data_IF_522939235369
#
_entry.id   IF_522939235369
#
_cell.length_a   1.000
_cell.length_b   1.000
_cell.length_c   1.000
_cell.angle_alpha   90.00
_cell.angle_beta   90.00
_cell.angle_gamma   90.00
#
_symmetry.space_group_name_H-M   'P 1'
#
loop_
_entity.id
_entity.type
_entity.pdbx_description
1 polymer ?
#
# COMPACT_ATOMS: atom_id res chain seq x y z
N UNK A 1 -0.38 7.62 11.94
CA UNK A 1 -1.23 7.21 10.94
C UNK A 1 -1.78 7.94 8.97
N UNK A 2 -2.55 9.63 10.05
CA UNK A 2 -3.25 10.20 9.44
C UNK A 2 -2.49 10.84 8.55
N UNK A 3 -0.98 11.79 9.16
CA UNK A 3 0.30 12.22 8.99
C UNK A 3 0.67 11.13 7.55
N UNK A 4 0.52 10.36 7.35
CA UNK A 4 1.35 9.97 6.27
C UNK A 4 0.04 9.81 5.46
N UNK A 5 -1.30 9.49 5.60
CA UNK A 5 -2.50 9.26 4.39
C UNK A 5 -2.44 10.33 3.83
N UNK A 6 -2.40 11.53 4.78
CA UNK A 6 -2.60 12.91 3.60
C UNK A 6 -1.50 13.24 2.23
N UNK A 7 -0.10 12.57 3.03
CA UNK A 7 1.06 12.97 2.06
C UNK A 7 0.80 11.86 0.96
N UNK A 8 -0.06 10.30 0.64
CA UNK A 8 -0.03 9.58 -0.35
C UNK A 8 -1.20 9.67 -0.76
N UNK A 9 -2.86 11.06 -1.00
CA UNK A 9 -3.14 11.08 -1.45
C UNK A 9 -2.51 12.59 -2.31
N UNK A 10 -3.21 12.42 -3.59
CA UNK A 10 -2.90 14.03 -4.10
C UNK A 10 -4.27 13.62 -5.53
N UNK A 11 -4.85 14.79 -5.98
CA UNK A 11 -5.60 15.06 -6.94
C UNK A 11 -4.89 14.19 -8.59
N UNK A 12 -5.98 13.92 -9.05
CA UNK A 12 -5.42 12.87 -10.43
C UNK A 12 -4.50 14.40 -11.04
N UNK A 13 -5.19 15.43 -11.19
CA UNK A 13 -4.53 16.80 -12.15
C UNK A 13 -3.45 16.95 -11.39
N UNK A 14 -2.76 16.33 -10.47
CA UNK A 14 -1.43 16.59 -9.50
C UNK A 14 -0.97 15.32 -10.18
N UNK A 15 -1.05 14.00 -10.78
CA UNK A 15 -0.31 13.15 -11.16
C UNK A 15 -0.70 11.85 -9.90
N UNK A 16 -1.96 12.18 -9.34
CA UNK A 16 -2.91 11.39 -8.35
C UNK A 16 -2.98 10.04 -9.02
N UNK A 17 -2.75 8.81 -8.27
CA UNK A 17 -3.42 7.12 -9.10
C UNK A 17 -3.03 7.14 -10.75
N UNK A 18 -1.65 7.47 -10.61
CA UNK A 18 -0.57 7.19 -11.61
C UNK A 18 0.55 6.28 -11.22
N UNK A 19 0.96 5.77 -11.35
CA UNK A 19 2.29 4.78 -10.83
C UNK A 19 3.47 5.01 -12.30
N UNK A 20 4.43 5.63 -12.04
CA UNK A 20 5.08 6.04 -12.83
C UNK A 20 6.35 4.74 -13.10
N UNK A 21 7.02 4.95 -13.82
CA UNK A 21 8.24 3.64 -14.40
C UNK A 21 9.35 3.95 -13.09
N UNK A 22 9.69 2.85 -12.48
CA UNK A 22 10.94 3.00 -11.71
C UNK A 22 10.78 2.24 -10.32
N UNK A 23 11.85 2.37 -9.99
CA UNK A 23 12.24 1.18 -8.73
C UNK A 23 11.02 0.61 -7.68
N UNK A 24 10.15 1.44 -7.70
CA UNK A 24 8.84 0.85 -6.47
C UNK A 24 7.82 0.34 -7.97
N UNK A 25 7.42 0.66 -9.01
CA UNK A 25 7.04 -0.46 -9.86
C UNK A 25 7.69 -1.31 -10.28
N UNK A 26 8.87 -1.56 -10.17
CA UNK A 26 9.74 -2.62 -10.46
C UNK A 26 9.64 -3.60 -9.49
N UNK A 27 9.70 -3.25 -8.42
CA UNK A 27 8.84 -3.64 -6.90
C UNK A 27 8.23 -4.41 -6.81
N UNK A 28 7.17 -3.64 -7.36
CA UNK A 28 5.51 -3.82 -7.29
C UNK A 28 5.25 -5.42 -8.25
N UNK A 29 6.00 -5.38 -9.32
CA UNK A 29 5.51 -6.38 -10.48
C UNK A 29 6.99 -7.59 -10.25
N UNK A 30 7.83 -7.41 -9.06
CA UNK A 30 8.32 -8.64 -8.87
C UNK A 30 7.80 -9.21 -7.65
N UNK A 31 7.17 -8.14 -6.91
CA UNK A 31 6.77 -8.82 -5.52
C UNK A 31 5.18 -9.50 -5.67
N UNK A 32 4.11 -8.44 -6.18
CA UNK A 32 3.20 -8.77 -6.46
C UNK A 32 2.76 -8.95 -8.20
N UNK A 33 3.64 -9.23 -8.63
CA UNK A 33 3.28 -9.79 -10.28
C UNK A 33 2.66 -8.52 -11.35
N UNK A 34 1.83 -7.95 -10.78
CA UNK A 34 1.14 -6.42 -11.04
C UNK A 34 0.81 -5.61 -10.13
N UNK A 35 0.21 -4.30 -10.77
CA UNK A 35 -0.24 -3.60 -9.70
C UNK A 35 -1.83 -4.01 -9.34
N UNK A 36 -2.58 -4.27 -10.39
CA UNK A 36 -3.47 -4.66 -10.59
C UNK A 36 -3.89 -5.94 -9.41
N UNK A 37 -3.17 -6.67 -9.54
CA UNK A 37 -3.03 -8.32 -7.89
C UNK A 37 -2.12 -7.48 -7.05
N UNK A 38 -1.51 -6.29 -6.57
CA UNK A 38 -1.51 -5.38 -5.68
C UNK A 38 -2.78 -4.75 -4.82
N UNK A 39 -3.44 -4.22 -5.53
CA UNK A 39 -4.58 -3.76 -5.38
C UNK A 39 -5.61 -4.50 -4.73
N UNK A 40 -5.54 -5.85 -5.15
CA UNK A 40 -6.33 -7.21 -5.49
C UNK A 40 -6.43 -7.48 -4.18
N UNK A 41 -5.13 -7.59 -3.18
CA UNK A 41 -4.49 -8.08 -2.00
C UNK A 41 -5.02 -7.26 -1.03
N UNK A 42 -4.36 -5.55 -1.15
CA UNK A 42 -4.29 -4.58 -0.37
C UNK A 42 -6.16 -4.50 -0.10
N UNK A 43 -6.70 -4.53 -1.35
CA UNK A 43 -8.17 -4.43 -1.24
C UNK A 43 -8.74 -5.83 0.35
N UNK A 44 -8.45 -6.81 -0.39
CA UNK A 44 -9.28 -7.76 -0.22
C UNK A 44 -8.69 -8.10 1.74
N UNK A 45 -7.48 -7.88 2.02
CA UNK A 45 -6.69 -7.23 3.31
C UNK A 45 -7.46 -6.72 4.19
N UNK A 46 -7.75 -5.42 3.26
CA UNK A 46 -8.17 -4.25 4.29
C UNK A 46 -9.93 -4.22 4.83
N UNK A 47 -9.92 -4.62 3.76
CA UNK A 47 -12.03 -4.94 3.96
C UNK A 47 -12.10 -6.43 4.82
N UNK A 48 -11.21 -7.10 5.28
CA UNK A 48 -10.84 -8.12 6.48
C UNK A 48 -11.20 -7.46 7.57
N UNK A 49 -10.41 -6.71 8.02
CA UNK A 49 -10.21 -5.90 9.30
C UNK A 49 -11.88 -6.07 9.74
N UNK A 50 -11.74 -6.55 10.83
CA UNK A 50 -12.70 -6.22 12.04
C UNK A 50 -12.76 -5.35 12.83
N UNK A 51 -13.58 -4.67 13.07
CA UNK A 51 -13.67 -2.95 13.50
C UNK A 51 -12.78 -1.78 12.66
N UNK A 52 -12.39 -0.97 13.67
CA UNK A 52 -11.48 0.07 13.28
C UNK A 52 -9.86 -0.42 12.60
N UNK A 53 -9.08 0.11 11.64
CA UNK A 53 -7.97 0.01 11.66
C UNK A 53 -7.89 0.07 10.22
N UNK A 54 -6.27 -0.31 9.73
CA UNK A 54 -5.69 0.32 8.16
C UNK A 54 -5.33 -1.20 7.71
N UNK A 55 -5.07 -0.56 5.69
CA UNK A 55 -4.58 -1.56 5.59
C UNK A 55 -2.92 -0.45 4.79
N UNK A 56 -1.65 -1.34 4.40
CA UNK A 56 -0.82 -0.99 4.24
C UNK A 56 -0.46 -1.47 3.20
N UNK A 57 0.79 -0.96 2.24
CA UNK A 57 1.79 -1.04 1.33
C UNK A 57 3.36 -0.83 2.20
N UNK A 58 3.88 -1.68 2.51
CA UNK A 58 5.04 -1.38 3.66
C UNK A 58 6.21 -2.27 2.96
N UNK A 59 7.41 -1.79 3.05
CA UNK A 59 8.67 -2.41 2.95
C UNK A 59 9.34 -3.08 3.88
N UNK A 60 9.64 -4.49 3.94
CA UNK A 60 9.96 -5.01 4.93
C UNK A 60 11.35 -4.89 4.57
N UNK A 61 12.54 -4.32 5.36
CA UNK A 61 13.67 -4.17 5.66
C UNK A 61 14.97 -5.63 5.60
N UNK A 62 13.97 -6.44 6.18
CA UNK A 62 14.54 -7.54 6.43
C UNK A 62 14.44 -8.99 5.25
N UNK A 63 13.39 -8.86 4.67
CA UNK A 63 13.32 -9.43 3.45
C UNK A 63 13.82 -9.06 2.32
N UNK A 64 13.80 -7.55 1.90
CA UNK A 64 14.24 -6.71 0.70
C UNK A 64 12.66 -6.86 0.34
N UNK A 65 11.51 -6.65 0.68
CA UNK A 65 10.32 -6.93 -0.14
C UNK A 65 9.09 -6.39 0.28
N UNK A 66 8.44 -6.14 -0.36
CA UNK A 66 7.29 -5.22 -0.59
C UNK A 66 5.85 -6.12 0.30
N UNK A 67 4.93 -5.67 1.20
CA UNK A 67 4.00 -6.68 1.84
C UNK A 67 2.99 -5.61 2.21
N UNK A 68 1.82 -6.43 2.35
CA UNK A 68 0.42 -5.55 2.60
C UNK A 68 0.17 -6.27 4.09
N UNK A 69 0.30 -5.47 4.78
CA UNK A 69 -0.05 -5.41 6.67
C UNK A 69 -1.34 -4.67 7.01
N UNK A 70 -2.12 -5.07 7.93
CA UNK A 70 -3.08 -4.51 8.80
C UNK A 70 -2.48 -4.42 10.18
N UNK A 71 -3.55 -3.09 10.52
CA UNK A 71 -3.12 -3.08 12.11
C UNK A 71 -4.66 -2.43 12.32
N UNK A 72 -4.79 -2.39 13.71
CA UNK A 72 -5.41 -2.33 14.51
C UNK A 72 -5.64 -1.10 15.25
N UNK A 73 -7.25 -0.33 15.10
CA UNK A 73 -7.00 1.32 15.64
C UNK A 73 -6.22 2.11 14.84
N UNK A 74 -5.24 2.52 15.81
CA UNK A 74 -4.00 3.40 15.55
C UNK A 74 -2.86 3.31 15.25
N UNK A 75 -2.65 1.96 15.60
CA UNK A 75 -1.71 0.99 15.83
C UNK A 75 -0.78 1.32 13.98
N UNK A 76 0.91 1.54 14.49
CA UNK A 76 1.44 2.64 13.23
C UNK A 76 1.61 0.82 12.92
N UNK A 77 2.28 0.95 11.35
CA UNK A 77 3.00 0.00 10.57
C UNK A 77 4.55 -0.19 11.32
#
# INVERSE_FOLDING_TARGET
>A
NHSLFWKNLAPASKEGGKLEAGPLKDTIERDFGSLENLKKELNAKTAAVQGSGWGWLGWNQATKKLEVVTTANQDPL
#
